data_IF_508301430203
#
_entry.id   IF_508301430203
#
_cell.length_a   1.000
_cell.length_b   1.000
_cell.length_c   1.000
_cell.angle_alpha   90.00
_cell.angle_beta   90.00
_cell.angle_gamma   90.00
#
_symmetry.space_group_name_H-M   'P 1'
#
loop_
_entity.id
_entity.type
_entity.pdbx_description
1 polymer ?
#
# COMPACT_ATOMS: atom_id res chain seq x y z
N UNK A 1 -16.94 -7.10 -4.76
CA UNK A 1 -15.78 -6.75 -4.54
C UNK A 1 -14.75 -6.14 -4.67
N UNK A 2 -13.77 -7.09 -5.88
CA UNK A 2 -12.90 -7.00 -6.82
C UNK A 2 -12.47 -5.83 -7.55
N UNK A 3 -14.11 -4.92 -8.11
CA UNK A 3 -13.71 -3.97 -8.64
C UNK A 3 -13.61 -2.30 -7.96
N UNK A 4 -13.89 -2.66 -6.37
CA UNK A 4 -13.57 -1.22 -6.11
C UNK A 4 -12.05 -1.82 -5.35
N UNK A 5 -11.47 -2.02 -4.97
CA UNK A 5 -10.28 -2.78 -5.06
C UNK A 5 -9.15 -2.56 -5.80
N UNK A 6 -9.65 -2.64 -7.19
CA UNK A 6 -9.12 -2.24 -8.55
C UNK A 6 -9.42 -0.66 -8.99
N UNK A 7 -10.36 0.17 -8.62
CA UNK A 7 -10.24 1.56 -8.30
C UNK A 7 -9.45 2.08 -7.52
N UNK A 8 -9.91 1.70 -6.34
CA UNK A 8 -8.70 1.79 -5.27
C UNK A 8 -7.15 1.82 -5.70
N UNK A 9 -6.85 0.72 -5.80
CA UNK A 9 -5.43 0.56 -6.45
C UNK A 9 -5.16 1.29 -7.80
N UNK A 10 -5.81 1.77 -8.53
CA UNK A 10 -5.43 2.61 -9.56
C UNK A 10 -5.35 4.44 -9.06
N UNK A 11 -5.98 4.70 -8.18
CA UNK A 11 -5.37 6.12 -7.24
C UNK A 11 -3.78 5.85 -7.27
N UNK A 12 -3.37 4.49 -6.74
CA UNK A 12 -1.83 4.23 -6.64
C UNK A 12 -0.99 5.00 -8.34
N UNK A 13 -1.29 4.78 -9.06
CA UNK A 13 -0.87 5.05 -10.20
C UNK A 13 -0.06 6.14 -10.07
N UNK A 14 -0.06 7.14 -9.78
CA UNK A 14 0.78 8.38 -9.72
C UNK A 14 1.91 8.28 -8.93
N UNK A 15 1.86 7.30 -7.65
CA UNK A 15 2.82 7.20 -6.67
C UNK A 15 4.06 6.45 -7.70
N UNK A 16 3.78 6.05 -9.13
CA UNK A 16 4.87 4.50 -9.37
C UNK A 16 5.42 5.85 -10.65
N UNK A 17 6.90 6.02 -10.84
CA UNK A 17 6.96 6.41 -12.22
C UNK A 17 7.05 5.39 -13.10
N UNK A 18 7.28 4.30 -12.79
CA UNK A 18 7.40 3.05 -13.96
C UNK A 18 6.16 2.17 -13.71
N UNK A 19 5.59 1.94 -15.03
CA UNK A 19 4.59 0.77 -15.14
C UNK A 19 4.66 -0.24 -14.43
N UNK A 20 6.03 -0.86 -14.82
CA UNK A 20 5.97 -2.38 -14.55
C UNK A 20 6.15 -2.16 -12.86
N UNK A 21 6.62 -1.45 -11.81
CA UNK A 21 6.73 -0.95 -10.74
C UNK A 21 5.01 -1.03 -10.25
N UNK A 22 4.32 -0.15 -10.84
CA UNK A 22 3.00 -0.05 -10.48
C UNK A 22 2.50 -1.52 -10.81
N UNK A 23 2.74 -2.24 -11.62
CA UNK A 23 1.94 -3.62 -12.12
C UNK A 23 2.28 -4.55 -10.77
N UNK A 24 3.69 -4.80 -10.43
CA UNK A 24 4.32 -5.46 -9.19
C UNK A 24 3.99 -5.20 -8.09
N UNK A 25 3.57 -4.01 -7.87
CA UNK A 25 2.51 -3.45 -6.56
C UNK A 25 1.10 -4.34 -6.33
N UNK A 26 0.68 -3.89 -7.80
CA UNK A 26 -0.88 -4.17 -7.79
C UNK A 26 -0.70 -5.88 -7.49
N UNK A 27 0.33 -6.22 -8.06
CA UNK A 27 0.17 -8.07 -7.73
C UNK A 27 0.37 -8.63 -6.29
N UNK A 28 1.47 -7.39 -6.04
CA UNK A 28 1.96 -7.48 -4.32
C UNK A 28 0.56 -7.45 -3.60
N UNK A 29 -0.23 -6.56 -3.59
CA UNK A 29 -1.49 -6.07 -3.01
C UNK A 29 -2.88 -7.55 -2.93
N UNK A 30 -2.35 -8.12 -4.16
CA UNK A 30 -3.41 -9.26 -4.46
C UNK A 30 -2.93 -10.35 -3.93
N UNK A 31 -1.94 -10.88 -4.27
CA UNK A 31 -0.71 -11.58 -3.38
C UNK A 31 -0.84 -11.64 -1.74
N UNK A 32 -1.28 -10.38 -1.07
CA UNK A 32 -1.28 -10.38 0.23
C UNK A 32 -2.69 -10.32 0.58
N UNK A 33 -3.95 -10.01 0.04
CA UNK A 33 -5.33 -10.51 0.43
C UNK A 33 -5.52 -11.64 -0.10
N UNK A 34 -5.57 -12.50 -0.89
CA UNK A 34 -5.43 -14.30 -1.40
C UNK A 34 -4.66 -14.47 -0.26
N UNK A 35 -3.84 -14.31 0.17
CA UNK A 35 -2.96 -15.31 0.94
C UNK A 35 -3.24 -15.37 2.44
N UNK A 36 -3.50 -16.97 2.97
CA UNK A 36 -3.98 -17.40 3.96
C UNK A 36 -3.17 -17.79 4.78
N UNK A 37 -1.83 -17.47 4.16
CA UNK A 37 -0.47 -18.22 4.87
C UNK A 37 0.69 -17.68 5.43
N UNK A 38 1.62 -17.90 6.26
CA UNK A 38 2.43 -17.47 6.75
C UNK A 38 4.26 -17.49 5.90
N UNK A 39 3.85 -18.72 4.96
CA UNK A 39 5.06 -19.15 4.16
C UNK A 39 5.83 -18.29 3.37
N UNK A 40 6.37 -17.21 3.91
CA UNK A 40 7.02 -15.56 2.59
C UNK A 40 6.72 -15.91 0.71
N UNK A 41 7.35 -14.78 0.39
CA UNK A 41 6.56 -13.73 -0.74
C UNK A 41 6.21 -15.33 -1.81
N UNK A 42 6.86 -17.02 -2.11
CA UNK A 42 7.04 -17.38 -2.41
C UNK A 42 5.49 -17.82 -3.04
N UNK A 43 4.83 -17.87 -1.64
CA UNK A 43 3.27 -18.63 -1.56
C UNK A 43 2.33 -17.66 -3.02
N UNK A 44 3.01 -16.43 -2.83
CA UNK A 44 1.87 -15.78 -3.28
C UNK A 44 1.78 -15.49 -4.63
N UNK A 45 3.27 -16.43 -5.32
CA UNK A 45 3.17 -16.90 -7.05
C UNK A 45 2.45 -17.71 -6.80
N UNK A 46 2.62 -18.97 -6.21
CA UNK A 46 2.26 -19.98 -6.17
C UNK A 46 0.73 -19.88 -6.21
N UNK A 47 0.14 -19.23 -5.68
CA UNK A 47 -2.02 -18.81 -5.21
C UNK A 47 -2.28 -17.96 -6.36
N UNK A 48 -1.37 -17.08 -6.71
CA UNK A 48 -1.53 -16.17 -7.91
C UNK A 48 -1.36 -17.30 -9.28
N UNK A 49 -1.05 -18.11 -9.31
CA UNK A 49 -0.36 -19.42 -10.42
C UNK A 49 0.32 -17.91 -11.84
N UNK A 50 1.03 -17.41 -11.06
CA UNK A 50 2.27 -16.68 -11.72
C UNK A 50 3.26 -17.83 -12.25
N UNK A 51 3.59 -17.09 -13.77
CA UNK A 51 4.76 -17.91 -14.21
C UNK A 51 6.14 -18.27 -13.30
N UNK A 52 6.72 -19.70 -13.42
CA UNK A 52 7.60 -19.46 -12.06
C UNK A 52 8.94 -18.98 -12.44
N UNK A 53 9.29 -18.42 -13.77
CA UNK A 53 10.47 -17.61 -14.10
C UNK A 53 10.03 -15.63 -13.43
N UNK A 54 9.28 -15.66 -13.23
CA UNK A 54 8.71 -14.32 -12.53
C UNK A 54 8.76 -14.18 -10.79
N UNK A 55 9.48 -14.96 -10.06
CA UNK A 55 10.02 -14.90 -8.92
C UNK A 55 10.91 -13.92 -8.67
N UNK A 56 11.96 -14.04 -9.50
CA UNK A 56 12.88 -13.30 -9.17
C UNK A 56 12.47 -11.30 -9.46
N UNK A 57 11.91 -11.37 -10.61
CA UNK A 57 11.49 -10.23 -10.84
C UNK A 57 10.54 -9.69 -9.89
N UNK A 58 9.93 -10.57 -9.17
CA UNK A 58 8.79 -9.96 -8.00
C UNK A 58 9.46 -9.41 -6.40
N UNK A 59 10.36 -10.39 -6.75
CA UNK A 59 11.64 -10.77 -5.16
C UNK A 59 12.34 -8.89 -5.35
N UNK A 60 12.55 -8.90 -7.12
CA UNK A 60 13.59 -7.93 -7.54
C UNK A 60 12.82 -6.74 -7.04
N UNK A 61 11.45 -6.83 -7.18
CA UNK A 61 10.58 -5.76 -6.81
C UNK A 61 10.46 -4.81 -5.33
N UNK A 62 10.46 -6.14 -4.37
CA UNK A 62 10.67 -5.63 -2.93
C UNK A 62 12.15 -5.57 -2.24
N UNK A 63 13.09 -5.96 -3.32
CA UNK A 63 14.66 -5.28 -2.99
C UNK A 63 14.79 -3.79 -3.45
N UNK A 64 14.45 -3.75 -4.58
CA UNK A 64 14.24 -2.67 -5.32
C UNK A 64 13.98 -0.92 -4.27
N UNK A 65 14.47 0.09 -4.79
CA UNK A 65 14.17 1.38 -3.92
C UNK A 65 12.91 1.57 -4.86
N UNK A 66 12.39 1.33 -6.09
CA UNK A 66 11.31 1.34 -6.67
C UNK A 66 9.97 1.63 -5.59
N UNK A 67 9.75 1.20 -5.19
CA UNK A 67 8.87 0.67 -3.99
C UNK A 67 9.16 1.92 -3.46
N UNK A 68 8.83 3.63 -2.89
CA UNK A 68 8.93 4.47 -1.90
C UNK A 68 7.80 4.36 -0.88
N UNK A 69 7.92 3.50 0.01
CA UNK A 69 7.02 3.13 0.29
C UNK A 69 6.36 4.35 1.55
N UNK A 70 7.36 5.47 1.76
CA UNK A 70 6.55 7.00 2.55
C UNK A 70 5.58 7.52 1.23
N UNK A 71 5.83 7.55 -0.04
CA UNK A 71 4.67 8.06 -1.02
C UNK A 71 3.35 7.02 -0.81
N UNK A 72 3.30 5.83 -0.98
CA UNK A 72 2.39 4.85 -1.17
C UNK A 72 1.80 5.05 0.27
N UNK A 73 2.42 5.00 2.14
CA UNK A 73 1.89 5.29 3.09
C UNK A 73 1.22 6.74 2.74
N UNK A 74 1.60 7.58 2.31
CA UNK A 74 1.09 9.43 2.12
C UNK A 74 -0.14 9.43 1.35
N UNK A 75 -0.23 8.64 0.51
CA UNK A 75 -1.43 8.29 -0.60
C UNK A 75 -2.57 7.74 -0.23
N UNK A 76 -1.77 6.58 1.01
CA UNK A 76 -3.09 5.89 1.60
C UNK A 76 -3.81 6.43 2.79
N UNK A 77 -2.50 7.29 3.74
CA UNK A 77 -3.92 8.46 4.72
C UNK A 77 -4.03 9.39 3.95
N UNK A 78 -4.11 10.04 2.87
CA UNK A 78 -4.52 11.06 1.92
C UNK A 78 -6.04 10.55 1.71
N UNK A 79 -5.79 9.59 1.02
CA UNK A 79 -7.21 8.36 0.65
C UNK A 79 -8.11 8.14 1.82
N UNK A 80 -7.85 7.43 3.04
CA UNK A 80 -8.60 7.14 4.72
C UNK A 80 -8.89 8.48 4.86
N UNK A 81 -8.58 10.14 5.07
CA UNK A 81 -9.13 10.46 5.55
C UNK A 81 -10.03 11.25 4.18
N UNK A 82 -9.90 11.22 3.61
CA UNK A 82 -11.03 11.48 2.03
C UNK A 82 -12.40 10.76 2.32
N UNK A 83 -12.37 9.29 2.77
CA UNK A 83 -13.42 8.81 2.93
C UNK A 83 -14.43 8.81 3.99
N UNK A 84 -13.99 10.05 4.94
CA UNK A 84 -14.36 10.28 5.81
C UNK A 84 -15.10 8.75 7.00
N UNK A 85 -13.33 8.04 7.11
CA UNK A 85 -13.16 7.10 8.10
C UNK A 85 -12.67 8.01 9.73
N UNK A 86 -12.55 9.14 9.39
CA UNK A 86 -12.54 10.21 10.35
C UNK A 86 -14.26 10.59 10.50
N UNK A 87 -14.88 10.11 11.39
CA UNK A 87 -15.83 10.57 12.29
C UNK A 87 -16.05 9.94 13.81
N UNK A 88 -16.03 11.11 14.46
CA UNK A 88 -16.23 11.29 15.83
C UNK A 88 -16.85 12.49 15.96
N UNK A 89 -18.22 12.36 16.56
CA UNK A 89 -18.62 13.04 18.12
C UNK A 89 -17.88 14.26 18.69
N UNK A 90 -18.00 15.22 17.64
CA UNK A 90 -17.45 16.60 18.80
C UNK A 90 -15.88 17.04 18.36
N UNK A 91 -15.79 17.23 16.79
CA UNK A 91 -14.85 17.65 15.41
C UNK A 91 -13.56 17.58 15.80
N UNK A 92 -13.20 16.42 16.99
CA UNK A 92 -11.65 16.03 17.14
C UNK A 92 -11.11 14.76 16.02
N UNK A 93 -10.21 14.50 15.32
CA UNK A 93 -9.91 13.48 14.48
C UNK A 93 -8.92 12.57 15.25
N UNK A 94 -9.26 11.34 15.48
CA UNK A 94 -8.80 10.54 16.37
C UNK A 94 -8.35 9.38 15.16
N UNK A 95 -6.71 9.72 15.12
CA UNK A 95 -6.20 7.99 13.74
C UNK A 95 -5.31 7.21 14.99
N UNK A 96 -5.82 6.41 15.05
CA UNK A 96 -5.81 5.35 16.19
C UNK A 96 -4.77 4.41 15.38
N UNK A 97 -2.94 4.72 14.96
CA UNK A 97 -1.80 4.23 14.88
C UNK A 97 -1.52 4.29 15.98
N UNK A 98 -1.24 2.54 16.29
CA UNK A 98 -0.46 1.97 16.80
C UNK A 98 1.12 1.82 15.78
N UNK A 99 1.81 3.23 16.08
CA UNK A 99 2.88 3.25 15.73
C UNK A 99 3.57 4.30 15.91
N UNK A 100 4.87 4.35 16.54
CA UNK A 100 5.39 6.01 17.16
C UNK A 100 5.81 6.60 15.87
N UNK A 101 5.36 7.54 15.72
CA UNK A 101 5.44 8.29 14.71
C UNK A 101 6.61 9.68 15.13
N UNK A 102 8.09 9.81 14.03
CA UNK A 102 8.75 11.13 14.48
C UNK A 102 7.72 12.02 14.83
N UNK A 103 8.32 12.76 16.12
CA UNK A 103 7.61 14.24 16.78
C UNK A 103 7.81 15.06 15.53
N UNK A 104 6.40 15.51 14.75
CA UNK A 104 6.62 16.89 14.69
C UNK A 104 6.48 17.98 15.74
N UNK A 105 7.75 18.56 15.54
CA UNK A 105 8.13 19.37 15.45
C UNK A 105 7.68 20.58 14.68
N UNK A 106 7.01 21.60 15.46
CA UNK A 106 6.60 23.28 15.00
C UNK A 106 5.60 23.15 13.61
N UNK A 107 4.64 23.89 13.91
CA UNK A 107 3.44 24.23 12.94
C UNK A 107 2.55 25.34 13.79
N UNK A 108 2.62 26.20 14.24
CA UNK A 108 1.59 27.01 15.00
C UNK A 108 2.49 27.99 15.83
N UNK A 109 2.72 28.90 15.12
CA UNK A 109 3.12 30.32 15.66
C UNK A 109 2.50 31.04 14.48
N UNK A 110 1.85 31.93 14.83
CA UNK A 110 1.08 32.81 13.72
C UNK A 110 -0.10 33.53 14.79
#
# INVERSE_FOLDING_TARGET
MIGQLCLLLKTFREAFPRSATFAWFVVAIFGFIVRLDHHGVSSSIRWLRLFPGTYEGFLAFFRSGALKIEKVVTHWLKLVMQQGAVRTRAGAFILVTESRLPRKRNLCQA
#
